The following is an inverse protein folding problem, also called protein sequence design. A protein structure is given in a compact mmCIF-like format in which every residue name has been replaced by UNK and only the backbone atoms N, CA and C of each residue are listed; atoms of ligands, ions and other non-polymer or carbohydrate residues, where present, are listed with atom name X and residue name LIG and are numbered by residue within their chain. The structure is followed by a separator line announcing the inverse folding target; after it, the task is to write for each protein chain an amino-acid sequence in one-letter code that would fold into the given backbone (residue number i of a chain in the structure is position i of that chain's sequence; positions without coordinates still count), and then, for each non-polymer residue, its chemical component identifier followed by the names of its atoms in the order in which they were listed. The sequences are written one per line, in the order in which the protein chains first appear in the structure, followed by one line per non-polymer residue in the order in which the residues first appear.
data_IF_921412924514
#
_entry.id   IF_921412924514
#
_cell.length_a   1.000
_cell.length_b   1.000
_cell.length_c   1.000
_cell.angle_alpha   90.00
_cell.angle_beta   90.00
_cell.angle_gamma   90.00
#
_symmetry.space_group_name_H-M   'P 1'
#
loop_
_entity.id
_entity.type
_entity.pdbx_description
1 polymer ?
#
# COMPACT_ATOMS: atom_id res chain seq x y z
N UNK A 1 -14.37 -5.93 -0.65
CA UNK A 1 -13.31 -5.16 -0.57
C UNK A 1 -13.64 -3.68 -1.03
N UNK A 2 -13.55 -2.70 -0.03
CA UNK A 2 -13.91 -1.02 -0.60
C UNK A 2 -12.23 -0.59 -0.80
N UNK A 3 -12.29 0.32 -2.23
CA UNK A 3 -11.28 0.92 -2.48
C UNK A 3 -11.53 2.47 -2.54
N UNK A 4 -10.49 3.21 -1.61
CA UNK A 4 -10.44 4.52 -1.66
C UNK A 4 -9.12 5.34 -1.98
N UNK A 5 -9.05 6.06 -3.14
CA UNK A 5 -8.21 6.65 -3.71
C UNK A 5 -8.43 7.89 -3.63
N UNK A 6 -6.28 8.03 -2.78
CA UNK A 6 -6.07 9.61 -2.40
C UNK A 6 -5.66 10.72 -3.45
N UNK A 7 -5.29 9.93 -4.50
CA UNK A 7 -4.77 10.60 -6.20
C UNK A 7 -5.29 11.87 -6.06
N UNK A 8 -6.64 11.55 -6.64
CA UNK A 8 -7.56 12.31 -7.54
C UNK A 8 -7.78 13.56 -6.13
N UNK A 9 -6.93 13.95 -5.18
CA UNK A 9 -7.31 15.06 -4.39
C UNK A 9 -6.53 16.22 -4.32
N UNK A 10 -6.09 16.12 -5.45
CA UNK A 10 -5.10 17.47 -5.99
C UNK A 10 -3.37 16.54 -6.09
N UNK A 11 -2.95 17.99 -5.33
CA UNK A 11 -1.62 18.01 -5.21
C UNK A 11 -0.61 17.53 -3.98
N UNK A 12 0.61 16.53 -4.12
CA UNK A 12 1.38 16.71 -3.21
C UNK A 12 1.26 17.73 -1.63
N UNK A 13 1.67 17.29 -0.51
CA UNK A 13 1.44 18.10 0.69
C UNK A 13 2.94 19.18 0.78
N UNK A 14 2.88 20.29 0.75
CA UNK A 14 3.29 21.63 0.73
C UNK A 14 4.10 22.35 -0.83
N UNK A 15 3.07 21.47 -1.66
CA UNK A 15 3.32 22.04 -3.06
C UNK A 15 2.66 23.38 -3.53
N UNK A 16 1.16 22.99 -2.52
CA UNK A 16 0.51 24.59 -2.70
C UNK A 16 -0.26 25.27 -1.08
N UNK A 17 -0.44 26.15 -1.10
CA UNK A 17 -0.41 27.19 0.23
C UNK A 17 -1.80 26.74 0.49
N UNK A 18 -2.85 26.92 -0.24
CA UNK A 18 -4.15 26.94 -0.13
C UNK A 18 -4.72 25.87 -0.56
N UNK A 19 -5.05 24.71 0.35
CA UNK A 19 -5.21 23.20 0.48
C UNK A 19 -6.77 22.79 0.58
N UNK A 20 -7.33 24.41 1.44
CA UNK A 20 -8.56 24.11 1.66
C UNK A 20 -9.68 23.32 0.10
N UNK A 21 -9.58 23.32 -0.71
CA UNK A 21 -10.36 22.67 -2.19
C UNK A 21 -9.72 21.16 -2.52
N UNK A 22 -8.48 20.77 -1.68
CA UNK A 22 -8.06 19.67 -1.84
C UNK A 22 -8.30 18.19 -0.70
N UNK A 23 -9.07 19.15 0.48
CA UNK A 23 -10.00 18.21 1.67
C UNK A 23 -11.00 17.78 1.30
N UNK A 24 -10.93 16.36 0.82
CA UNK A 24 -12.30 15.28 0.79
C UNK A 24 -12.38 14.60 1.76
N UNK A 25 -13.30 14.94 3.17
CA UNK A 25 -12.88 14.10 4.13
C UNK A 25 -13.96 12.99 3.53
N UNK A 26 -13.70 11.95 3.66
CA UNK A 26 -14.29 10.17 3.59
C UNK A 26 -14.72 9.87 4.89
N UNK A 27 -15.84 9.26 5.28
CA UNK A 27 -15.78 8.68 6.74
C UNK A 27 -16.38 7.14 6.29
N UNK A 28 -15.67 6.07 7.28
CA UNK A 28 -15.41 4.95 6.88
C UNK A 28 -16.16 4.10 8.44
N UNK A 29 -16.71 3.06 8.22
CA UNK A 29 -17.45 2.36 9.69
C UNK A 29 -16.57 0.93 9.90
N UNK A 30 -15.80 0.93 10.93
CA UNK A 30 -15.02 -0.26 10.52
C UNK A 30 -15.50 -1.04 12.14
N UNK A 31 -16.09 -2.40 12.06
CA UNK A 31 -16.09 -3.51 12.57
C UNK A 31 -15.59 -4.27 13.02
N UNK A 32 -15.24 -4.71 14.22
CA UNK A 32 -14.43 -5.70 14.64
C UNK A 32 -14.17 -6.90 13.62
N UNK A 33 -13.08 -7.20 13.42
CA UNK A 33 -12.56 -8.43 12.32
C UNK A 33 -12.71 -7.74 10.75
N UNK A 34 -12.82 -6.30 10.67
CA UNK A 34 -12.45 -5.48 9.82
C UNK A 34 -10.75 -4.93 9.79
N UNK A 35 -10.38 -5.36 8.33
CA UNK A 35 -8.88 -4.79 7.91
C UNK A 35 -8.88 -4.00 7.30
N UNK A 36 -8.02 -2.32 7.47
CA UNK A 36 -7.95 -1.55 6.90
C UNK A 36 -6.52 -1.26 6.40
N UNK A 37 -5.81 -1.49 5.30
CA UNK A 37 -4.98 -1.34 4.68
C UNK A 37 -4.31 0.45 3.98
N UNK A 38 -3.57 1.30 4.81
CA UNK A 38 -3.16 2.79 4.15
C UNK A 38 -1.76 2.27 3.53
N UNK A 39 -1.50 2.79 2.55
CA UNK A 39 -0.13 2.39 1.62
C UNK A 39 0.06 3.42 0.49
N UNK A 40 1.45 3.72 0.20
CA UNK A 40 1.45 4.61 -1.18
C UNK A 40 2.06 3.76 -2.27
N UNK A 41 1.84 4.67 -3.33
CA UNK A 41 2.41 4.00 -4.74
C UNK A 41 3.81 3.13 -4.68
N UNK A 42 4.39 3.60 -3.81
CA UNK A 42 5.52 2.78 -3.29
C UNK A 42 5.34 1.23 -3.24
N UNK A 43 4.52 0.89 -2.64
CA UNK A 43 4.05 -0.07 -2.66
C UNK A 43 3.56 -0.81 -4.19
N UNK A 44 3.53 -0.14 -5.29
CA UNK A 44 3.05 -0.21 -6.50
C UNK A 44 4.57 0.02 -7.67
N UNK A 45 4.71 0.93 -7.28
CA UNK A 45 6.25 1.38 -8.33
C UNK A 45 7.72 0.29 -8.10
N UNK A 46 7.62 -0.78 -7.62
CA UNK A 46 8.74 -1.97 -7.13
C UNK A 46 8.68 -2.76 -8.07
N UNK A 47 9.24 -2.83 -8.90
CA UNK A 47 9.97 -3.60 -9.85
C UNK A 47 11.28 -4.83 -9.46
N UNK A 48 10.63 -6.18 -10.12
CA UNK A 48 11.48 -7.21 -9.66
C UNK A 48 12.79 -6.93 -11.32
N UNK A 49 14.26 -8.07 -11.55
CA UNK A 49 14.69 -7.97 -12.45
C UNK A 49 14.21 -7.81 -13.10
N UNK A 50 12.80 -8.44 -13.77
CA UNK A 50 12.34 -8.18 -15.08
C UNK A 50 11.67 -7.68 -15.62
N UNK A 51 11.52 -6.05 -14.42
CA UNK A 51 10.55 -5.35 -15.31
C UNK A 51 8.93 -5.67 -14.23
N UNK A 52 8.67 -6.58 -13.65
CA UNK A 52 7.38 -7.00 -13.50
C UNK A 52 7.04 -6.57 -12.02
N UNK A 53 6.03 -5.29 -11.97
CA UNK A 53 5.89 -4.65 -10.45
C UNK A 53 4.55 -5.68 -9.55
N UNK A 54 5.13 -5.45 -8.61
CA UNK A 54 4.39 -5.79 -7.44
C UNK A 54 2.91 -5.85 -7.60
N UNK A 55 2.27 -4.56 -7.92
CA UNK A 55 1.03 -4.03 -7.77
C UNK A 55 0.15 -4.17 -6.42
N UNK A 56 -0.83 -4.00 -7.17
CA UNK A 56 -2.10 -3.38 -5.98
C UNK A 56 -3.03 -5.29 -5.82
N UNK A 57 -2.78 -6.22 -7.02
CA UNK A 57 -3.47 -7.29 -7.03
C UNK A 57 -2.36 -8.34 -5.62
N UNK A 58 -1.35 -8.27 -6.00
CA UNK A 58 -0.32 -8.99 -5.00
C UNK A 58 -0.84 -8.20 -3.64
N UNK A 59 -0.63 -7.11 -3.21
CA UNK A 59 -1.15 -6.93 -2.20
C UNK A 59 -2.22 -7.73 -1.32
N UNK A 60 -3.23 -7.43 -2.51
CA UNK A 60 -4.67 -7.71 -2.03
C UNK A 60 -4.57 -9.54 -1.36
N UNK A 61 -3.81 -10.45 -2.66
CA UNK A 61 -3.93 -11.60 -2.26
C UNK A 61 -3.32 -11.78 -1.23
N UNK A 62 -1.74 -11.29 -0.79
CA UNK A 62 -1.25 -11.05 0.29
C UNK A 62 -2.02 -11.04 1.51
N UNK A 63 -3.26 -9.95 1.79
CA UNK A 63 -3.74 -9.15 2.92
C UNK A 63 -4.79 -10.46 2.87
N UNK A 64 -5.55 -10.81 1.87
CA UNK A 64 -6.42 -11.92 1.78
C UNK A 64 -5.66 -13.24 2.08
N UNK A 65 -4.85 -13.63 2.48
CA UNK A 65 -4.15 -14.77 2.65
C UNK A 65 -3.91 -14.75 4.47
N UNK A 66 -3.53 -13.79 4.93
CA UNK A 66 -3.07 -13.77 6.22
C UNK A 66 -4.49 -13.24 6.82
N UNK A 67 -5.19 -12.74 6.76
CA UNK A 67 -6.60 -12.21 7.44
C UNK A 67 -6.61 -12.17 8.82
N UNK A 68 -6.11 -13.53 9.26
CA UNK A 68 -6.43 -14.23 10.74
C UNK A 68 -5.38 -13.67 11.54
N UNK A 69 -4.28 -13.23 10.82
CA UNK A 69 -2.96 -12.74 12.05
C UNK A 69 -3.10 -11.18 12.09
N UNK A 70 -2.57 -10.92 12.89
CA UNK A 70 -2.31 -9.53 13.86
C UNK A 70 -1.99 -8.57 12.54
N UNK A 71 -1.93 -7.24 12.44
CA UNK A 71 -1.35 -6.13 11.53
C UNK A 71 -0.46 -6.37 11.19
N UNK A 72 0.83 -6.62 12.16
CA UNK A 72 2.29 -6.20 12.22
C UNK A 72 2.33 -7.62 11.23
N UNK A 73 1.95 -8.53 11.56
CA UNK A 73 2.55 -10.29 11.09
C UNK A 73 2.00 -9.97 9.39
N UNK A 74 0.65 -9.17 8.93
CA UNK A 74 0.09 -9.06 7.75
C UNK A 74 1.04 -8.13 6.94
N UNK A 75 1.81 -6.75 8.17
CA UNK A 75 2.85 -6.18 7.66
C UNK A 75 3.79 -6.72 6.72
N UNK A 76 4.52 -7.34 7.77
CA UNK A 76 5.85 -8.47 7.47
C UNK A 76 5.38 -9.44 6.32
N UNK A 77 4.13 -10.01 6.33
CA UNK A 77 3.91 -10.76 5.10
C UNK A 77 3.83 -9.99 3.76
N UNK A 78 3.32 -8.85 3.68
CA UNK A 78 3.51 -7.65 2.91
C UNK A 78 5.03 -7.45 2.69
N UNK A 79 5.78 -6.97 3.40
CA UNK A 79 6.81 -6.06 3.26
C UNK A 79 8.41 -7.43 3.06
N UNK A 80 8.18 -8.60 3.63
CA UNK A 80 9.55 -9.23 3.21
C UNK A 80 9.61 -9.81 1.77
N UNK A 81 8.72 -10.45 0.41
CA UNK A 81 8.67 -10.23 -0.72
C UNK A 81 9.18 -8.97 -1.55
N UNK A 82 8.90 -7.91 -1.07
CA UNK A 82 9.44 -6.74 -1.57
C UNK A 82 11.04 -6.71 -0.93
N UNK A 83 11.44 -6.72 -0.12
CA UNK A 83 12.73 -6.66 0.66
C UNK A 83 13.68 -7.38 -0.21
N UNK A 84 12.96 -8.76 -0.54
CA UNK A 84 13.90 -9.84 -1.25
C UNK A 84 14.24 -9.13 -2.66
N UNK A 85 12.81 -8.58 -3.12
CA UNK A 85 13.21 -7.80 -4.67
C UNK A 85 14.04 -6.84 -4.82
N UNK A 86 13.97 -5.77 -3.89
CA UNK A 86 15.05 -5.06 -3.59
C UNK A 86 16.33 -5.02 -3.26
N UNK A 87 16.45 -6.27 -2.65
CA UNK A 87 17.77 -6.72 -1.98
C UNK A 87 18.61 -7.04 -2.80
N UNK A 88 20.14 -6.56 -2.99
CA UNK A 88 21.17 -6.09 -3.92
C UNK A 88 21.64 -7.83 -4.28
N UNK A 89 21.61 -8.74 -4.81
CA UNK A 89 22.22 -9.92 -5.66
C UNK A 89 23.75 -9.42 -5.24
N UNK A 90 23.83 -10.77 -4.11
CA UNK A 90 25.06 -11.06 -3.51
C UNK A 90 26.12 -11.06 -4.61
N UNK A 91 27.10 -10.01 -4.41
CA UNK A 91 28.46 -10.06 -5.76
C UNK A 91 29.09 -11.60 -5.40
N UNK A 92 28.82 -12.23 -6.55
CA UNK A 92 29.53 -13.40 -6.91
C UNK A 92 31.30 -12.78 -7.38
#
# INVERSE_FOLDING_TARGET
MQRINAIDLGFPLAVEEQIADFIVPENVHLHPGHITVLYTDGIRETEDINGLQYGLEQLIAVIRLHRQLSATQIEDAVIQPWRRLIAPLSPV
#
